data_IF_786408347472
#
_entry.id   IF_786408347472
#
_cell.length_a   1.000
_cell.length_b   1.000
_cell.length_c   1.000
_cell.angle_alpha   90.00
_cell.angle_beta   90.00
_cell.angle_gamma   90.00
#
_symmetry.space_group_name_H-M   'P 1'
#
loop_
_entity.id
_entity.type
_entity.pdbx_description
1 polymer ?
#
# COMPACT_ATOMS: atom_id res chain seq x y z
N UNK A 1 3.23 3.61 11.81
CA UNK A 1 1.91 2.62 12.16
C UNK A 1 0.45 3.38 12.55
N UNK A 2 0.55 3.56 14.24
CA UNK A 2 -0.77 4.21 14.55
C UNK A 2 -1.29 5.59 13.62
N UNK A 3 -0.47 6.78 12.89
CA UNK A 3 -0.54 7.31 12.55
C UNK A 3 -1.21 7.26 11.13
N UNK A 4 -0.25 6.39 10.23
CA UNK A 4 -0.44 6.04 8.95
C UNK A 4 -2.00 4.67 8.90
N UNK A 5 -2.38 4.49 9.75
CA UNK A 5 -4.07 3.65 9.68
C UNK A 5 -4.45 4.54 9.92
N UNK A 6 -4.40 5.57 10.82
CA UNK A 6 -5.77 7.31 11.05
C UNK A 6 -5.49 7.41 9.73
N UNK A 7 -4.54 8.18 8.86
CA UNK A 7 -4.47 8.26 7.47
C UNK A 7 -5.18 7.77 6.34
N UNK A 8 -4.81 6.27 6.40
CA UNK A 8 -5.67 5.57 5.69
C UNK A 8 -6.96 5.70 5.82
N UNK A 9 -7.47 5.59 7.40
CA UNK A 9 -8.51 5.55 7.39
C UNK A 9 -9.61 6.59 7.12
N UNK A 10 -8.99 7.59 6.96
CA UNK A 10 -9.57 8.86 6.50
C UNK A 10 -9.70 9.39 5.10
N UNK A 11 -8.45 8.52 4.46
CA UNK A 11 -9.15 8.43 2.93
C UNK A 11 -9.89 7.06 2.50
N UNK A 12 -10.08 6.07 3.41
CA UNK A 12 -10.93 5.30 3.18
C UNK A 12 -12.44 4.93 3.73
N UNK A 13 -13.06 5.97 4.35
CA UNK A 13 -14.60 5.91 4.86
C UNK A 13 -15.14 4.34 5.42
N UNK A 14 -14.91 3.80 4.32
CA UNK A 14 -15.61 2.47 4.59
C UNK A 14 -15.18 1.33 5.35
N UNK A 15 -13.34 1.57 5.51
CA UNK A 15 -13.23 0.50 6.78
C UNK A 15 -12.83 1.44 8.26
N UNK A 16 -13.18 2.79 8.28
CA UNK A 16 -14.02 3.38 9.42
C UNK A 16 -15.23 3.05 10.25
N UNK A 17 -16.23 2.83 8.93
CA UNK A 17 -17.50 1.84 9.34
C UNK A 17 -17.71 0.38 9.49
N UNK A 18 -16.63 -0.12 8.90
CA UNK A 18 -16.65 -1.28 8.91
C UNK A 18 -15.83 -2.03 10.18
N UNK A 19 -14.47 -0.84 10.92
CA UNK A 19 -14.28 -1.23 12.14
C UNK A 19 -15.30 -0.95 13.17
N UNK A 20 -16.38 -0.16 12.99
CA UNK A 20 -17.36 0.44 14.09
C UNK A 20 -18.26 -0.59 14.08
N UNK A 21 -18.27 -1.51 12.91
CA UNK A 21 -19.29 -2.57 13.27
C UNK A 21 -18.89 -4.07 13.74
N UNK A 22 -17.69 -4.30 13.50
CA UNK A 22 -16.99 -5.45 13.27
C UNK A 22 -15.36 -5.05 13.57
N UNK A 23 -15.06 -4.86 15.22
CA UNK A 23 -13.33 -4.34 15.24
C UNK A 23 -12.52 -5.43 14.78
N UNK A 24 -13.28 -6.77 15.08
CA UNK A 24 -12.28 -8.15 14.95
C UNK A 24 -11.35 -8.14 13.26
N UNK A 25 -12.26 -7.19 12.52
CA UNK A 25 -11.73 -6.54 10.81
C UNK A 25 -10.02 -5.49 10.89
N UNK A 26 -10.06 -5.63 12.53
CA UNK A 26 -8.47 -4.64 12.73
C UNK A 26 -7.48 -5.22 11.64
N UNK A 27 -7.23 -6.64 11.71
CA UNK A 27 -6.18 -7.34 11.34
C UNK A 27 -6.26 -7.16 9.53
N UNK A 28 -7.32 -7.35 9.20
CA UNK A 28 -7.56 -7.18 7.73
C UNK A 28 -7.35 -5.94 7.48
N UNK A 29 -7.22 -5.13 7.81
CA UNK A 29 -7.45 -3.40 7.45
C UNK A 29 -5.65 -3.10 7.51
N UNK A 30 -4.65 -3.71 8.57
CA UNK A 30 -3.15 -4.08 8.49
C UNK A 30 -2.75 -4.55 6.84
N UNK A 31 -3.78 -5.98 6.93
CA UNK A 31 -2.64 -6.78 5.89
C UNK A 31 -3.05 -5.76 4.91
N UNK A 32 -4.23 -5.43 4.13
CA UNK A 32 -4.32 -4.60 3.36
C UNK A 32 -3.68 -3.03 3.07
N UNK A 33 -3.12 -2.53 4.15
CA UNK A 33 -2.39 -1.73 4.27
C UNK A 33 -0.77 -2.35 3.50
N UNK A 34 -0.29 -3.06 4.34
CA UNK A 34 0.53 -3.86 3.89
C UNK A 34 0.78 -4.21 3.02
N UNK A 35 -0.20 -4.93 2.37
CA UNK A 35 -0.45 -5.37 0.78
C UNK A 35 -0.03 -4.24 -0.18
N UNK A 36 -0.98 -3.03 -0.42
CA UNK A 36 -0.46 -1.85 -0.42
C UNK A 36 0.42 -1.17 -0.89
N UNK A 37 1.30 -1.45 0.03
CA UNK A 37 3.12 -1.08 0.47
C UNK A 37 3.85 -1.95 -0.46
N UNK A 38 3.37 -3.25 -0.54
CA UNK A 38 4.53 -4.17 -1.38
C UNK A 38 4.25 -3.88 -2.66
N UNK A 39 3.32 -3.83 -2.76
CA UNK A 39 2.83 -3.78 -4.49
C UNK A 39 3.32 -2.38 -4.73
N UNK A 40 3.45 -1.15 -4.04
CA UNK A 40 4.13 0.08 -4.88
C UNK A 40 5.53 0.17 -4.47
N UNK A 41 6.17 -0.85 -3.85
CA UNK A 41 7.62 -0.85 -4.01
C UNK A 41 8.01 -2.20 -5.30
N UNK A 42 7.63 -2.77 -5.08
CA UNK A 42 7.47 -3.90 -6.41
C UNK A 42 7.62 -2.71 -7.92
N UNK A 43 6.00 -2.40 -8.15
CA UNK A 43 6.21 -1.11 -9.15
C UNK A 43 7.23 -0.16 -9.45
N UNK A 44 7.44 0.05 -8.30
CA UNK A 44 8.96 1.06 -8.15
C UNK A 44 9.90 0.29 -8.29
N UNK A 45 10.30 -0.61 -8.17
CA UNK A 45 11.79 -1.50 -8.31
C UNK A 45 11.63 -1.66 -10.17
N UNK A 46 10.26 -2.22 -10.63
CA UNK A 46 10.15 -2.68 -12.04
C UNK A 46 10.20 -0.87 -12.73
N UNK A 47 9.79 -0.07 -12.71
CA UNK A 47 10.57 1.11 -13.20
C UNK A 47 11.92 1.61 -13.13
N UNK A 48 12.32 0.74 -12.03
CA UNK A 48 13.50 1.25 -11.96
C UNK A 48 14.69 -0.23 -12.89
N UNK A 49 14.19 -1.27 -12.59
CA UNK A 49 14.57 -2.32 -14.01
C UNK A 49 14.19 -2.01 -15.46
N UNK A 50 13.28 -1.37 -15.69
CA UNK A 50 12.90 -0.74 -17.03
C UNK A 50 14.08 0.30 -17.66
N UNK A 51 14.38 1.61 -16.77
CA UNK A 51 15.03 2.44 -16.60
C UNK A 51 16.52 1.77 -16.83
N UNK A 52 17.27 0.89 -16.43
CA UNK A 52 18.33 0.46 -16.12
C UNK A 52 18.41 0.28 -17.82
N UNK A 53 17.45 -1.24 -17.91
CA UNK A 53 17.67 -1.59 -19.42
C UNK A 53 17.58 -0.56 -20.46
N UNK A 54 16.86 0.34 -20.17
CA UNK A 54 17.05 1.67 -21.74
C UNK A 54 18.35 1.61 -21.36
N UNK A 55 19.02 2.63 -20.48
CA UNK A 55 20.30 2.92 -20.25
C UNK A 55 21.42 1.93 -20.51
N UNK A 56 21.44 0.77 -20.60
CA UNK A 56 22.58 -0.36 -21.26
C UNK A 56 21.87 -0.38 -22.61
N UNK A 57 20.84 -0.10 -23.58
CA UNK A 57 21.06 0.43 -24.89
C UNK A 57 21.36 1.13 -25.39
N UNK A 58 21.98 2.16 -24.75
CA UNK A 58 22.15 3.61 -25.31
C UNK A 58 23.74 3.78 -25.36
N UNK A 59 24.16 2.41 -24.54
CA UNK A 59 26.24 2.14 -24.90
C UNK A 59 26.12 1.34 -26.10
#
# INVERSE_FOLDING_TARGET
>A
MKEEVLDYIRKHPVWYVTLCHYPEKYDDLLDEIHQKKQSTVLEKLERISILMSMLEMLQ
#
